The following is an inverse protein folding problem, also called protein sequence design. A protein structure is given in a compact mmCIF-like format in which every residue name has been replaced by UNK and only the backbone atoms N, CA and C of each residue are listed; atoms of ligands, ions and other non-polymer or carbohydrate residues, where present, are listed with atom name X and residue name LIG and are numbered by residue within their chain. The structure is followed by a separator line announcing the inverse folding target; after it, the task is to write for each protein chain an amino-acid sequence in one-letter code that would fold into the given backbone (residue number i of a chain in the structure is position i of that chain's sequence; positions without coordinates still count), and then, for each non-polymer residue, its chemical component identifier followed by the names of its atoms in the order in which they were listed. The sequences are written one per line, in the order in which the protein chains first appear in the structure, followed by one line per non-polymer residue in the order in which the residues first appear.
data_IF_643891716973
#
_entry.id   IF_643891716973
#
_cell.length_a   1.000
_cell.length_b   1.000
_cell.length_c   1.000
_cell.angle_alpha   90.00
_cell.angle_beta   90.00
_cell.angle_gamma   90.00
#
_symmetry.space_group_name_H-M   'P 1'
#
loop_
_entity.id
_entity.type
_entity.pdbx_description
1 polymer ?
#
# COMPACT_ATOMS: atom_id res chain seq x y z
N UNK A 1 27.29 -25.36 -1.05
CA UNK A 1 25.80 -25.27 -0.71
C UNK A 1 24.45 -24.44 -1.46
N UNK A 2 23.63 -24.96 -2.54
CA UNK A 2 22.63 -23.93 -2.82
C UNK A 2 21.97 -24.12 -1.83
N UNK A 3 21.23 -22.99 -1.30
CA UNK A 3 20.21 -22.67 -0.49
C UNK A 3 18.73 -22.56 -1.18
N UNK A 4 18.34 -23.53 -1.15
CA UNK A 4 16.80 -23.59 -1.57
C UNK A 4 16.06 -22.23 -1.37
N UNK A 5 15.44 -21.68 -2.24
CA UNK A 5 14.69 -20.69 -2.34
C UNK A 5 13.30 -20.80 -2.65
N UNK A 6 12.82 -20.99 -1.10
CA UNK A 6 11.36 -21.70 -0.19
C UNK A 6 10.12 -21.24 -1.27
N UNK A 7 10.83 -19.64 -1.92
CA UNK A 7 9.35 -19.01 -2.44
C UNK A 7 9.47 -19.99 -3.81
N UNK A 8 10.57 -20.49 -4.36
CA UNK A 8 10.78 -20.98 -5.87
C UNK A 8 9.86 -22.58 -6.18
N UNK A 9 9.39 -23.18 -4.87
CA UNK A 9 8.69 -24.21 -4.60
C UNK A 9 7.31 -24.50 -4.55
N UNK A 10 6.72 -23.45 -4.51
CA UNK A 10 4.80 -23.20 -4.30
C UNK A 10 4.68 -22.32 -5.39
N UNK A 11 4.98 -22.15 -6.69
CA UNK A 11 4.14 -21.81 -7.29
C UNK A 11 3.39 -22.96 -8.38
N UNK A 12 2.65 -23.47 -7.60
CA UNK A 12 1.56 -24.14 -8.49
C UNK A 12 0.70 -23.57 -9.73
N UNK A 13 0.39 -24.20 -10.70
CA UNK A 13 -0.11 -23.47 -12.00
C UNK A 13 -1.04 -22.49 -11.50
N UNK A 14 -2.28 -22.60 -10.16
CA UNK A 14 -3.17 -21.74 -10.50
C UNK A 14 -2.80 -20.14 -9.75
N UNK A 15 -1.44 -19.80 -9.79
CA UNK A 15 -1.30 -18.46 -9.73
C UNK A 15 -0.54 -17.65 -10.51
N UNK A 16 -1.83 -17.34 -11.50
CA UNK A 16 -1.12 -16.72 -12.83
C UNK A 16 -1.25 -15.59 -12.21
N UNK A 17 -2.13 -15.18 -10.98
CA UNK A 17 -2.09 -13.73 -10.77
C UNK A 17 -0.66 -13.58 -9.74
N UNK A 18 0.26 -14.26 -9.54
CA UNK A 18 1.12 -14.29 -8.70
C UNK A 18 2.24 -13.08 -9.06
N UNK A 19 2.97 -12.12 -8.12
CA UNK A 19 3.28 -10.77 -8.28
C UNK A 19 4.83 -11.21 -8.77
N UNK A 20 5.63 -11.15 -9.27
CA UNK A 20 6.84 -11.60 -9.40
C UNK A 20 7.53 -10.79 -8.11
N UNK A 21 8.31 -12.01 -7.45
CA UNK A 21 9.25 -11.41 -6.00
C UNK A 21 10.38 -10.66 -6.95
N UNK A 22 10.40 -9.24 -6.46
CA UNK A 22 11.65 -8.73 -7.18
C UNK A 22 12.70 -9.35 -6.69
N UNK A 23 13.86 -9.44 -7.86
CA UNK A 23 14.64 -10.04 -6.72
C UNK A 23 15.64 -9.05 -5.92
N UNK A 24 15.51 -7.56 -5.78
CA UNK A 24 16.12 -6.42 -5.44
C UNK A 24 14.76 -5.56 -4.63
N UNK A 25 14.68 -5.69 -3.84
CA UNK A 25 13.75 -3.91 -3.56
C UNK A 25 14.42 -2.86 -3.05
N UNK A 26 13.97 -1.75 -4.05
CA UNK A 26 14.40 -0.29 -3.88
C UNK A 26 14.17 0.49 -3.59
N UNK A 27 12.96 0.81 -2.50
CA UNK A 27 12.13 1.23 -1.95
C UNK A 27 11.22 0.81 -0.71
N UNK A 28 11.22 1.56 0.56
CA UNK A 28 10.23 1.87 1.36
C UNK A 28 8.84 0.69 0.77
N UNK A 29 8.47 1.55 -0.09
CA UNK A 29 7.03 1.50 -0.27
C UNK A 29 6.73 -0.30 -1.26
N UNK A 30 7.81 -0.54 -1.48
CA UNK A 30 8.16 -1.51 -2.63
C UNK A 30 8.13 -2.99 -1.67
N UNK A 31 8.57 -2.48 -0.47
CA UNK A 31 9.14 -3.94 0.68
C UNK A 31 7.51 -4.14 1.12
N UNK A 32 6.87 -2.31 1.88
CA UNK A 32 5.32 -3.08 2.40
C UNK A 32 4.53 -3.24 1.43
N UNK A 33 4.21 -3.30 0.58
CA UNK A 33 3.82 -3.87 -0.54
C UNK A 33 3.74 -5.50 -0.54
N UNK A 34 5.08 -6.04 -0.45
CA UNK A 34 5.45 -7.43 -0.17
C UNK A 34 4.99 -8.04 1.07
N UNK A 35 5.11 -7.44 1.72
CA UNK A 35 5.03 -7.33 3.41
C UNK A 35 3.39 -7.64 3.65
N UNK A 36 2.67 -6.67 3.01
CA UNK A 36 1.16 -6.58 3.13
C UNK A 36 0.59 -8.02 2.15
N UNK A 37 1.21 -8.34 1.07
CA UNK A 37 0.42 -9.48 0.14
C UNK A 37 1.32 -10.86 0.90
N UNK A 38 2.06 -10.46 1.54
CA UNK A 38 2.74 -11.96 2.29
C UNK A 38 1.42 -12.16 3.59
N UNK A 39 1.75 -11.10 4.19
CA UNK A 39 0.74 -11.35 4.85
C UNK A 39 -0.87 -11.88 4.79
N UNK A 40 -1.17 -11.62 3.64
CA UNK A 40 -2.48 -12.13 3.60
C UNK A 40 -2.68 -13.33 2.77
N UNK A 41 -1.34 -13.88 2.71
CA UNK A 41 -1.37 -15.41 1.85
C UNK A 41 -1.30 -15.97 2.81
N UNK A 42 -0.56 -15.80 3.93
CA UNK A 42 0.13 -16.50 4.90
C UNK A 42 0.12 -16.11 6.26
N UNK A 43 -0.32 -16.87 7.41
CA UNK A 43 -0.23 -16.91 8.87
C UNK A 43 0.50 -16.28 9.23
N UNK A 44 1.70 -15.35 8.78
CA UNK A 44 3.23 -15.13 9.70
C UNK A 44 2.65 -13.71 9.80
N UNK A 45 2.64 -13.08 11.19
CA UNK A 45 3.28 -11.71 11.47
C UNK A 45 3.90 -10.89 10.48
N UNK A 46 4.12 -9.72 10.18
CA UNK A 46 4.62 -8.94 9.61
C UNK A 46 5.96 -8.79 9.87
N UNK A 47 6.23 -8.70 11.12
CA UNK A 47 7.45 -8.33 11.92
C UNK A 47 8.44 -9.70 11.32
N UNK A 48 7.83 -10.95 11.68
CA UNK A 48 8.13 -11.90 11.29
C UNK A 48 8.89 -12.23 10.36
N UNK A 49 7.88 -11.35 8.88
CA UNK A 49 8.56 -11.58 7.71
C UNK A 49 9.62 -10.44 7.52
N UNK A 50 9.28 -9.39 8.62
CA UNK A 50 10.48 -8.26 8.15
C UNK A 50 11.84 -8.79 8.48
N UNK A 51 11.84 -9.53 9.97
CA UNK A 51 13.10 -10.24 10.68
C UNK A 51 13.81 -11.15 9.61
N UNK A 52 13.00 -11.79 8.28
CA UNK A 52 13.51 -12.37 7.64
C UNK A 52 14.01 -11.82 6.22
N UNK A 53 13.44 -10.57 6.08
CA UNK A 53 13.70 -9.93 4.83
C UNK A 53 15.24 -8.72 4.96
N UNK A 54 15.28 -8.56 6.45
CA UNK A 54 16.13 -7.60 6.82
C UNK A 54 17.32 -8.03 6.74
N UNK A 55 17.91 -9.58 7.04
CA UNK A 55 19.50 -10.34 6.39
C UNK A 55 19.33 -10.12 5.09
N UNK A 56 18.32 -10.03 3.80
CA UNK A 56 18.31 -10.10 2.78
C UNK A 56 18.22 -8.85 2.00
N UNK A 57 17.98 -7.87 2.31
CA UNK A 57 17.70 -6.53 1.68
C UNK A 57 18.60 -5.53 2.11
N UNK A 58 19.40 -4.92 1.11
CA UNK A 58 19.99 -3.60 1.68
C UNK A 58 19.22 -2.77 1.06
N UNK A 59 18.56 -2.13 2.65
CA UNK A 59 17.55 -1.22 2.62
C UNK A 59 18.17 0.27 3.64
N UNK A 60 17.86 1.34 3.38
CA UNK A 60 18.70 2.08 4.72
C UNK A 60 17.39 2.16 5.97
N UNK A 61 18.30 2.40 6.96
CA UNK A 61 17.44 2.25 8.37
C UNK A 61 16.47 3.65 8.45
N UNK A 62 16.22 3.81 7.51
CA UNK A 62 14.85 5.25 7.39
C UNK A 62 14.02 4.23 6.26
N UNK A 63 14.73 3.79 5.33
CA UNK A 63 13.48 3.15 4.57
C UNK A 63 12.76 1.53 5.02
N UNK A 64 13.42 1.15 6.12
CA UNK A 64 13.21 0.04 7.09
C UNK A 64 11.93 0.46 7.69
N UNK A 65 11.81 1.75 8.69
CA UNK A 65 11.18 2.23 9.43
C UNK A 65 10.08 2.58 8.34
N UNK A 66 10.03 3.17 7.49
CA UNK A 66 9.10 3.66 6.85
C UNK A 66 8.31 2.18 6.00
N UNK A 67 8.77 0.84 5.60
CA UNK A 67 8.20 0.14 5.28
C UNK A 67 7.59 -0.82 6.55
N UNK A 68 7.78 -0.44 7.40
CA UNK A 68 7.31 -1.17 9.07
C UNK A 68 6.31 -0.29 9.01
N UNK A 69 6.18 0.83 9.73
CA UNK A 69 4.88 1.71 9.10
C UNK A 69 4.15 1.65 8.83
N UNK A 70 4.03 2.06 7.08
CA UNK A 70 3.31 1.47 6.01
C UNK A 70 2.50 0.13 6.22
N UNK A 71 3.22 -1.25 6.22
CA UNK A 71 2.58 -2.25 6.24
C UNK A 71 2.13 -2.67 7.25
N UNK A 72 2.34 -2.42 8.85
CA UNK A 72 1.86 -2.70 9.92
C UNK A 72 0.28 -1.62 10.32
N UNK A 73 0.76 -0.41 9.50
CA UNK A 73 -0.65 0.60 9.20
C UNK A 73 -1.18 0.23 8.41
N UNK A 74 -1.57 -0.44 7.34
CA UNK A 74 -2.10 -0.72 6.20
C UNK A 74 -3.57 -1.89 7.22
N UNK A 75 -2.49 -3.00 7.95
CA UNK A 75 -2.96 -3.74 8.24
C UNK A 75 -3.75 -3.35 9.15
N UNK A 76 -3.87 -2.68 10.18
CA UNK A 76 -4.49 -2.09 11.87
C UNK A 76 -5.24 -1.45 10.93
N UNK A 77 -5.25 -0.33 10.14
CA UNK A 77 -6.13 0.66 9.27
C UNK A 77 -7.24 0.03 8.21
N UNK A 78 -7.12 -1.40 7.91
CA UNK A 78 -7.27 -1.72 6.58
C UNK A 78 -8.68 -1.20 6.38
N UNK A 79 -10.00 -1.42 7.17
CA UNK A 79 -11.39 -1.02 7.63
C UNK A 79 -11.48 0.38 6.76
N UNK A 80 -10.91 1.05 7.79
CA UNK A 80 -10.80 2.77 7.56
C UNK A 80 -10.69 3.09 6.18
N UNK A 81 -9.14 2.46 5.92
CA UNK A 81 -8.48 2.46 4.23
C UNK A 81 -9.67 1.84 2.87
N UNK A 82 -9.96 0.69 3.24
CA UNK A 82 -11.61 0.38 2.45
C UNK A 82 -11.99 1.14 2.41
N UNK A 83 -13.05 1.94 3.29
CA UNK A 83 -14.09 2.90 3.29
C UNK A 83 -13.62 4.26 2.64
N UNK A 84 -12.58 4.79 2.59
CA UNK A 84 -11.90 5.88 2.00
C UNK A 84 -11.86 5.56 0.74
N UNK A 85 -11.23 4.35 0.18
CA UNK A 85 -11.19 4.08 -0.91
C UNK A 85 -12.47 3.38 -1.48
N UNK A 86 -13.00 2.81 -1.27
CA UNK A 86 -14.91 2.16 -1.91
C UNK A 86 -15.45 3.80 -2.57
N UNK A 87 -15.01 4.68 -1.65
CA UNK A 87 -15.90 5.86 -1.70
C UNK A 87 -15.30 6.77 -3.03
N UNK A 88 -14.36 6.75 -3.27
CA UNK A 88 -13.97 6.99 -4.53
C UNK A 88 -13.83 5.67 -5.66
N UNK A 89 -14.71 5.05 -5.92
CA UNK A 89 -14.53 3.66 -6.58
C UNK A 89 -16.21 4.13 -7.53
N UNK A 90 -15.61 4.40 -8.84
CA UNK A 90 -17.02 4.10 -9.88
C UNK A 90 -17.65 3.06 -10.10
N UNK A 91 -17.14 1.77 -9.72
CA UNK A 91 -17.07 0.20 -10.05
C UNK A 91 -17.51 -0.68 -8.38
N UNK A 92 -17.69 -1.77 -8.52
CA UNK A 92 -17.88 -2.62 -6.83
C UNK A 92 -16.46 -2.56 -7.11
N UNK A 93 -15.84 -2.64 -5.66
CA UNK A 93 -14.65 -3.63 -5.39
C UNK A 93 -14.13 -4.76 -5.29
N UNK A 94 -15.02 -5.61 -5.74
CA UNK A 94 -15.02 -7.16 -6.79
C UNK A 94 -14.33 -6.96 -7.77
N UNK A 95 -14.74 -5.84 -8.37
CA UNK A 95 -14.11 -5.50 -9.90
C UNK A 95 -12.55 -5.15 -9.96
N UNK A 96 -12.01 -4.98 -8.37
CA UNK A 96 -10.75 -4.84 -8.43
C UNK A 96 -9.79 -5.42 -8.06
N UNK A 97 -8.42 -5.90 -8.67
CA UNK A 97 -7.61 -7.05 -8.54
C UNK A 97 -7.06 -6.38 -7.17
N UNK A 98 -6.85 -7.99 -5.87
CA UNK A 98 -6.73 -7.82 -4.89
C UNK A 98 -5.28 -6.96 -4.35
N UNK A 99 -4.00 -7.21 -5.30
CA UNK A 99 -3.13 -6.49 -5.06
C UNK A 99 -2.75 -5.45 -5.77
N UNK A 100 -3.72 -4.76 -6.73
CA UNK A 100 -3.95 -3.12 -7.13
C UNK A 100 -4.53 -2.56 -6.13
N UNK A 101 -5.13 -3.70 -4.58
CA UNK A 101 -6.01 -3.27 -3.79
C UNK A 101 -5.00 -2.41 -2.51
N UNK A 102 -4.20 -3.77 -2.35
CA UNK A 102 -2.93 -3.32 -1.50
C UNK A 102 -2.48 -1.95 -2.15
N UNK A 103 -2.50 -2.13 -3.00
CA UNK A 103 -1.44 -0.71 -3.91
C UNK A 103 -1.97 0.81 -3.46
N UNK A 104 -3.34 0.81 -3.45
CA UNK A 104 -4.42 1.65 -2.92
C UNK A 104 -3.95 2.16 -1.59
N UNK A 105 -4.54 1.31 -1.13
CA UNK A 105 -4.42 1.36 0.54
C UNK A 105 -3.40 1.77 1.33
N UNK A 106 -1.51 1.14 0.62
CA UNK A 106 -0.69 2.00 0.76
C UNK A 106 -0.75 3.52 0.21
N UNK A 107 -1.18 3.75 -0.94
CA UNK A 107 -1.25 5.11 -1.28
C UNK A 107 -1.50 6.45 0.00
N UNK A 108 -3.44 5.48 0.35
CA UNK A 108 -3.95 5.82 0.82
C UNK A 108 -3.26 6.41 2.46
N UNK A 109 -2.96 5.17 3.04
CA UNK A 109 -2.25 5.21 4.22
C UNK A 109 -1.62 6.46 4.38
N UNK A 110 -0.70 6.89 3.44
CA UNK A 110 0.55 7.62 3.33
C UNK A 110 -0.42 8.77 3.67
N UNK A 111 -1.03 9.13 2.65
CA UNK A 111 -2.17 10.48 2.36
C UNK A 111 -3.16 11.01 4.00
N UNK A 112 -3.50 10.04 4.64
CA UNK A 112 -4.30 10.30 5.70
C UNK A 112 -3.34 10.43 6.97
N UNK A 113 -2.49 8.73 7.00
CA UNK A 113 -1.70 9.12 8.22
C UNK A 113 -0.22 9.63 8.55
N UNK A 114 0.60 9.45 7.51
CA UNK A 114 1.91 10.32 7.62
C UNK A 114 2.26 11.33 6.85
N UNK A 115 1.75 12.37 7.91
CA UNK A 115 1.63 13.83 7.46
C UNK A 115 3.41 14.34 7.58
N UNK A 116 4.41 13.70 7.73
CA UNK A 116 5.79 14.06 7.35
C UNK A 116 6.34 13.31 5.69
N UNK A 117 5.20 12.62 5.02
CA UNK A 117 4.94 12.44 3.36
C UNK A 117 4.29 13.58 2.85
N UNK A 118 4.87 14.34 1.69
CA UNK A 118 4.28 15.45 1.16
C UNK A 118 2.93 14.68 0.13
N UNK A 119 1.76 15.08 -0.16
CA UNK A 119 1.11 14.71 -0.82
C UNK A 119 1.22 14.03 -2.04
N UNK A 120 2.02 15.05 -2.73
CA UNK A 120 2.68 14.77 -4.12
C UNK A 120 3.64 13.72 -4.41
N UNK A 121 4.22 13.31 -3.31
CA UNK A 121 5.37 12.51 -2.94
C UNK A 121 4.20 10.81 -2.81
N UNK A 122 3.74 10.93 -1.95
CA UNK A 122 2.37 10.00 -1.60
C UNK A 122 2.15 9.19 -3.26
N UNK A 123 1.39 10.30 -3.55
CA UNK A 123 1.17 10.36 -4.69
C UNK A 123 2.14 9.18 -6.26
N UNK A 124 2.81 10.02 -6.26
CA UNK A 124 3.81 10.14 -7.21
C UNK A 124 4.47 8.33 -7.37
N UNK A 125 5.17 8.48 -6.07
CA UNK A 125 5.96 7.12 -5.30
C UNK A 125 4.85 5.94 -5.47
N UNK A 126 3.40 5.94 -5.57
CA UNK A 126 2.83 5.12 -5.45
C UNK A 126 2.49 4.88 -6.83
N UNK A 127 2.03 5.57 -8.15
CA UNK A 127 1.93 5.68 -9.08
C UNK A 127 3.37 4.66 -9.78
N UNK A 128 4.36 5.10 -9.31
CA UNK A 128 5.80 4.52 -9.64
C UNK A 128 5.44 3.25 -9.30
N UNK A 129 5.52 2.72 -8.26
CA UNK A 129 5.50 1.60 -7.63
C UNK A 129 4.36 0.93 -8.53
N UNK A 130 3.16 0.94 -9.10
CA UNK A 130 2.58 0.08 -10.05
C UNK A 130 3.53 -0.26 -11.53
N UNK A 131 4.16 0.44 -11.66
CA UNK A 131 5.05 0.65 -12.79
C UNK A 131 5.98 -0.62 -12.17
N UNK A 132 7.10 -0.21 -11.23
CA UNK A 132 8.13 -1.10 -10.61
C UNK A 132 7.40 -3.07 -10.45
N UNK A 133 6.04 -2.96 -10.12
CA UNK A 133 5.10 -4.12 -10.26
C UNK A 133 4.65 -4.52 -11.41
N UNK A 134 5.28 -3.99 -12.62
CA UNK A 134 5.05 -4.72 -14.23
C UNK A 134 3.62 -4.16 -14.15
N UNK A 135 2.97 -3.52 -13.53
CA UNK A 135 1.08 -3.87 -13.78
C UNK A 135 0.77 -1.89 -14.39
N UNK A 136 1.72 -1.27 -15.27
CA UNK A 136 1.64 -0.04 -16.04
C UNK A 136 0.21 0.08 -16.13
N UNK A 137 -0.64 -0.85 -16.60
CA UNK A 137 -2.44 -0.43 -16.71
C UNK A 137 -3.11 0.21 -15.05
N UNK A 138 -2.12 -0.30 -13.77
CA UNK A 138 -2.98 0.11 -12.46
C UNK A 138 -2.50 2.08 -12.60
N UNK A 139 -1.33 2.19 -13.03
CA UNK A 139 -1.42 3.66 -12.78
C UNK A 139 -2.04 4.70 -12.86
N UNK A 140 -2.97 4.71 -14.00
CA UNK A 140 -4.29 5.79 -13.95
C UNK A 140 -5.29 5.51 -12.88
N UNK A 141 -5.44 4.42 -12.72
CA UNK A 141 -6.23 4.22 -11.59
C UNK A 141 -6.04 4.56 -9.63
N UNK A 142 -5.03 3.90 -10.11
CA UNK A 142 -3.89 4.85 -8.88
C UNK A 142 -3.60 6.54 -8.58
N UNK A 143 -3.51 6.89 -9.50
CA UNK A 143 -3.56 8.15 -9.60
C UNK A 143 -4.47 8.84 -9.79
N UNK A 144 -5.67 8.62 -10.08
CA UNK A 144 -7.14 9.23 -10.14
C UNK A 144 -7.58 9.08 -8.68
N UNK A 145 -7.76 8.05 -8.16
CA UNK A 145 -8.15 7.70 -6.81
C UNK A 145 -7.06 8.59 -5.88
N UNK A 146 -6.26 8.67 -5.58
CA UNK A 146 -5.17 9.32 -5.26
C UNK A 146 -5.22 10.76 -4.79
N UNK A 147 -5.40 11.03 -6.20
CA UNK A 147 -5.41 12.84 -6.51
C UNK A 147 -7.17 13.45 -6.38
N UNK A 148 -8.15 12.03 -6.20
CA UNK A 148 -9.15 12.20 -5.98
C UNK A 148 -8.87 13.04 -4.40
N UNK A 149 -9.31 11.56 -3.56
CA UNK A 149 -8.70 12.05 -1.81
C UNK A 149 -8.39 12.71 -1.53
N UNK A 150 -7.07 13.79 -2.12
CA UNK A 150 -6.03 14.45 -1.77
C UNK A 150 -6.52 15.92 -1.87
N UNK A 151 -8.11 15.66 -2.98
CA UNK A 151 -8.83 17.13 -3.15
C UNK A 151 -9.82 16.99 -2.12
N UNK A 152 -10.41 15.74 -1.63
CA UNK A 152 -11.02 16.32 -0.37
C UNK A 152 -10.94 16.89 0.72
N UNK A 153 -9.29 16.06 1.00
CA UNK A 153 -8.93 16.50 2.22
C UNK A 153 -8.92 17.77 2.71
N UNK A 154 -8.00 18.33 1.14
CA UNK A 154 -7.73 19.98 1.08
C UNK A 154 -9.26 20.94 0.97
N UNK A 155 -10.36 20.33 0.23
CA UNK A 155 -11.54 20.73 0.25
C UNK A 155 -12.60 20.79 2.18
N UNK A 156 -12.13 19.82 2.83
CA UNK A 156 -12.63 19.57 4.05
C UNK A 156 -11.96 20.80 5.19
N UNK A 157 -10.56 20.98 4.12
CA UNK A 157 -10.21 22.23 5.30
C UNK A 157 -10.40 23.01 5.29
N UNK A 158 -11.04 23.96 3.94
CA UNK A 158 -11.30 24.81 3.54
C UNK A 158 -12.67 25.31 3.88
N UNK A 159 -13.81 24.32 4.57
CA UNK A 159 -14.87 24.63 4.26
C UNK A 159 -15.75 23.82 5.92
N UNK A 160 -15.67 25.12 6.63
CA UNK A 160 -16.29 24.48 7.98
C UNK A 160 -17.60 23.55 7.52
N UNK A 161 -17.54 22.38 8.75
CA UNK A 161 -18.47 20.84 8.74
C UNK A 161 -19.74 21.53 8.81
N UNK A 162 -20.66 21.43 7.25
CA UNK A 162 -21.78 20.90 7.16
C UNK A 162 -22.16 19.87 6.51
N UNK A 163 -22.64 18.93 7.41
CA UNK A 163 -23.54 17.88 7.09
C UNK A 163 -22.64 16.36 6.21
N UNK A 164 -22.74 15.58 6.37
CA UNK A 164 -23.17 14.35 5.98
C UNK A 164 -21.53 13.55 4.91
N UNK A 165 -20.27 14.36 5.34
CA UNK A 165 -19.09 14.07 4.67
C UNK A 165 -18.09 13.15 5.60
N UNK A 166 -17.86 12.12 5.48
CA UNK A 166 -16.57 11.08 6.34
C UNK A 166 -15.55 12.50 6.12
N UNK A 167 -14.94 12.89 7.28
CA UNK A 167 -14.42 13.61 7.56
C UNK A 167 -12.83 13.03 7.37
N UNK A 168 -12.23 13.35 6.52
CA UNK A 168 -10.91 13.02 6.21
C UNK A 168 -9.53 13.78 6.81
N UNK A 169 -9.76 14.39 7.89
CA UNK A 169 -9.08 14.86 8.61
C UNK A 169 -8.33 14.05 9.26
N UNK A 170 -6.68 13.75 9.12
CA UNK A 170 -5.66 12.88 9.92
C UNK A 170 -6.17 12.68 11.68
N UNK A 171 -6.50 13.75 12.28
CA UNK A 171 -6.68 13.75 13.95
C UNK A 171 -7.72 12.98 14.07
N UNK A 172 -8.75 12.47 13.17
CA UNK A 172 -10.12 11.23 13.39
C UNK A 172 -9.40 9.83 13.38
N UNK A 173 -8.37 9.69 12.37
CA UNK A 173 -7.99 8.38 12.45
C UNK A 173 -6.51 7.70 13.23
N UNK A 174 -6.28 8.73 13.85
CA UNK A 174 -5.28 8.86 14.89
C UNK A 174 -5.57 8.70 16.28
N UNK A 175 -5.95 7.00 16.70
CA UNK A 175 -5.75 6.78 17.95
C UNK A 175 -4.51 5.86 18.82
#
# INVERSE_FOLDING_TARGET
MKKNNVWQQNASAEDADALPIPQYFRSARQLAFFLVEEYRRSDQFISDSMQQWERRIDLSSADWRLAMEISIGVVRRQLTLDTIIESQLTRPREKVEAPLWTLLQIGVYQLVMLDQIPDHAAVSETVELAGKLHRVRWKKMVNAILRSITRLMTEDTATEPQSNAIPLSADRYRC
#
